data_IF_510686678904
#
_entry.id   IF_510686678904
#
_cell.length_a   1.000
_cell.length_b   1.000
_cell.length_c   1.000
_cell.angle_alpha   90.00
_cell.angle_beta   90.00
_cell.angle_gamma   90.00
#
_symmetry.space_group_name_H-M   'P 1'
#
loop_
_entity.id
_entity.type
_entity.pdbx_description
1 polymer ?
#
# COMPACT_ATOMS: atom_id res chain seq x y z
N UNK A 1 -10.29 -27.05 23.40
CA UNK A 1 -9.79 -25.68 22.45
C UNK A 1 -10.16 -24.62 23.44
N UNK A 2 -9.25 -24.02 23.72
CA UNK A 2 -9.70 -23.00 24.77
C UNK A 2 -10.44 -21.73 24.29
N UNK A 3 -11.41 -21.20 25.06
CA UNK A 3 -11.70 -19.87 24.49
C UNK A 3 -11.10 -18.86 23.85
N UNK A 4 -9.53 -18.51 24.47
CA UNK A 4 -8.40 -17.74 24.03
C UNK A 4 -8.04 -18.11 22.51
N UNK A 5 -7.95 -19.33 21.72
CA UNK A 5 -8.08 -20.30 20.61
C UNK A 5 -9.23 -19.71 19.94
N UNK A 6 -10.19 -19.50 19.82
CA UNK A 6 -11.70 -18.92 19.50
C UNK A 6 -11.37 -17.23 18.57
N UNK A 7 -11.09 -16.59 19.70
CA UNK A 7 -10.44 -15.52 19.72
C UNK A 7 -9.52 -15.04 18.81
N UNK A 8 -8.18 -15.73 18.51
CA UNK A 8 -7.11 -15.28 18.07
C UNK A 8 -7.29 -16.11 16.06
N UNK A 9 -8.36 -16.93 16.90
CA UNK A 9 -8.61 -17.37 15.20
C UNK A 9 -9.82 -16.35 14.67
N UNK A 10 -10.44 -15.67 15.17
CA UNK A 10 -11.92 -15.02 14.92
C UNK A 10 -10.89 -13.79 14.50
N UNK A 11 -9.86 -13.41 15.39
CA UNK A 11 -8.79 -11.99 14.66
C UNK A 11 -8.28 -12.34 13.36
N UNK A 12 -7.48 -13.89 13.58
CA UNK A 12 -6.71 -14.01 12.01
C UNK A 12 -8.04 -13.74 11.19
N UNK A 13 -8.92 -14.35 11.10
CA UNK A 13 -10.19 -14.34 10.17
C UNK A 13 -10.62 -12.99 9.31
N UNK A 14 -10.63 -11.70 10.59
CA UNK A 14 -11.12 -10.80 10.48
C UNK A 14 -9.94 -9.95 9.84
N UNK A 15 -8.71 -10.01 10.46
CA UNK A 15 -7.48 -9.26 9.67
C UNK A 15 -7.37 -9.87 8.51
N UNK A 16 -7.40 -10.94 8.49
CA UNK A 16 -7.28 -11.59 6.47
C UNK A 16 -8.50 -11.25 6.05
N UNK A 17 -9.98 -10.75 6.18
CA UNK A 17 -11.09 -10.66 4.82
C UNK A 17 -11.07 -9.11 4.94
N UNK A 18 -10.18 -8.61 6.19
CA UNK A 18 -9.82 -7.30 5.86
C UNK A 18 -8.59 -6.58 5.02
N UNK A 19 -7.31 -7.67 4.63
CA UNK A 19 -6.66 -7.27 3.93
C UNK A 19 -6.46 -8.03 2.50
N UNK A 20 -7.82 -9.02 2.32
CA UNK A 20 -8.83 -8.93 1.56
C UNK A 20 -9.42 -8.28 0.88
N UNK A 21 -10.16 -7.45 1.68
CA UNK A 21 -11.22 -6.71 0.73
C UNK A 21 -9.81 -5.37 0.44
N UNK A 22 -8.67 -4.75 1.06
CA UNK A 22 -8.14 -4.09 0.92
C UNK A 22 -7.08 -4.29 -0.36
N UNK A 23 -6.79 -5.35 -0.54
CA UNK A 23 -6.03 -5.53 -1.94
C UNK A 23 -7.12 -5.80 -3.07
N UNK A 24 -8.25 -6.13 -2.87
CA UNK A 24 -9.14 -6.44 -4.07
C UNK A 24 -9.91 -5.17 -4.56
N UNK A 25 -9.46 -3.82 -3.82
CA UNK A 25 -10.19 -2.64 -3.83
C UNK A 25 -8.76 -1.66 -4.76
N UNK A 26 -9.66 -0.36 -5.61
CA UNK A 26 -8.38 0.05 -6.27
C UNK A 26 -8.26 1.70 -5.11
N UNK A 27 -8.72 1.46 -4.38
CA UNK A 27 -9.19 2.49 -3.15
C UNK A 27 -7.44 3.07 -2.19
N UNK A 28 -6.51 1.83 -1.86
CA UNK A 28 -5.28 1.44 -1.65
C UNK A 28 -4.27 2.33 -2.74
N UNK A 29 -4.24 1.83 -4.12
CA UNK A 29 -3.06 2.56 -4.85
C UNK A 29 -3.91 4.49 -5.05
N UNK A 30 -4.90 4.48 -5.19
CA UNK A 30 -5.12 5.84 -5.95
C UNK A 30 -5.26 7.02 -4.40
N UNK A 31 -5.70 6.28 -3.31
CA UNK A 31 -4.50 7.35 -1.63
C UNK A 31 -3.54 7.25 -1.83
N UNK A 32 -2.81 6.71 -2.00
CA UNK A 32 -1.19 6.05 -2.02
C UNK A 32 -0.85 7.24 -3.12
N UNK A 33 -1.35 7.23 -4.82
CA UNK A 33 -0.68 8.25 -5.91
C UNK A 33 -1.21 9.38 -5.54
N UNK A 34 -2.72 9.74 -4.71
CA UNK A 34 -2.81 11.29 -4.22
C UNK A 34 -1.74 11.65 -2.88
N UNK A 35 -1.70 10.79 -2.32
CA UNK A 35 -0.25 11.19 -1.08
C UNK A 35 1.17 11.71 -1.37
N UNK A 36 1.43 10.57 -2.36
CA UNK A 36 2.56 10.84 -2.97
C UNK A 36 2.81 11.74 -3.69
N UNK A 37 2.21 12.06 -4.79
CA UNK A 37 1.89 13.76 -5.34
C UNK A 37 1.70 14.52 -4.28
N UNK A 38 1.21 14.56 -3.26
CA UNK A 38 1.22 16.05 -2.51
C UNK A 38 2.33 16.14 -1.99
N UNK A 39 3.48 14.94 -1.61
CA UNK A 39 4.67 15.28 -0.95
C UNK A 39 5.53 15.57 -1.98
N UNK A 40 5.42 14.94 -3.19
CA UNK A 40 6.54 15.17 -4.36
C UNK A 40 5.86 16.12 -5.88
N UNK A 41 5.11 16.61 -5.81
CA UNK A 41 4.78 17.77 -6.41
C UNK A 41 5.34 19.26 -6.39
N UNK A 42 5.60 19.04 -5.26
CA UNK A 42 6.43 20.91 -4.72
C UNK A 42 7.54 20.26 -3.77
N UNK A 43 8.45 20.39 -3.91
CA UNK A 43 9.82 20.33 -5.39
C UNK A 43 9.73 19.49 -5.81
N UNK A 44 9.01 19.37 -7.37
CA UNK A 44 8.98 18.65 -8.69
C UNK A 44 10.50 17.22 -8.76
N UNK A 45 10.13 16.42 -8.03
CA UNK A 45 11.09 15.30 -8.02
C UNK A 45 10.87 13.88 -9.15
N UNK A 46 11.36 13.63 -9.78
CA UNK A 46 11.09 13.17 -10.94
C UNK A 46 10.84 11.64 -10.79
N UNK A 47 11.65 11.14 -9.35
CA UNK A 47 12.06 9.71 -9.57
C UNK A 47 11.34 8.87 -8.09
N UNK A 48 10.39 9.90 -7.53
CA UNK A 48 9.07 9.36 -6.63
C UNK A 48 7.79 9.63 -7.55
N UNK A 49 8.31 10.38 -8.58
CA UNK A 49 6.90 10.73 -9.40
C UNK A 49 6.35 9.96 -10.62
N UNK A 50 7.18 8.77 -10.25
CA UNK A 50 6.78 7.13 -11.17
C UNK A 50 6.11 6.45 -10.66
N UNK A 51 6.25 6.86 -8.98
CA UNK A 51 5.34 5.88 -8.11
C UNK A 51 3.80 6.26 -8.05
N UNK A 52 3.39 7.43 -8.39
CA UNK A 52 1.94 7.67 -8.76
C UNK A 52 1.22 7.21 -10.13
N UNK A 53 2.62 7.50 -10.89
CA UNK A 53 1.78 7.03 -12.16
C UNK A 53 1.30 5.19 -12.34
N UNK A 54 2.09 4.78 -11.73
CA UNK A 54 2.14 2.72 -11.50
C UNK A 54 1.34 2.69 -11.09
N UNK A 55 0.66 3.47 -9.77
CA UNK A 55 -0.23 3.28 -8.94
C UNK A 55 -1.35 3.97 -9.49
N UNK A 56 -1.88 4.58 -10.13
CA UNK A 56 -2.49 4.86 -11.04
C UNK A 56 -3.37 4.09 -12.06
N UNK A 57 -2.11 3.31 -13.04
CA UNK A 57 -2.08 2.40 -13.77
C UNK A 57 -3.06 0.99 -13.24
N UNK A 58 -2.12 0.97 -12.04
CA UNK A 58 -2.33 -0.46 -10.62
C UNK A 58 -4.43 -0.43 -10.46
N UNK A 59 -4.55 0.63 -10.26
CA UNK A 59 -6.27 1.38 -10.35
C UNK A 59 -7.02 0.91 -11.52
N UNK A 60 -6.57 1.10 -13.08
CA UNK A 60 -6.76 0.90 -14.37
C UNK A 60 -7.25 -0.39 -14.24
N UNK A 61 -5.94 -1.44 -13.66
CA UNK A 61 -5.95 -2.68 -13.59
C UNK A 61 -6.90 -3.44 -12.66
N UNK A 62 -7.45 -2.58 -11.77
CA UNK A 62 -8.13 -3.66 -11.16
C UNK A 62 -9.52 -2.70 -10.88
N UNK A 63 -9.98 -2.07 -11.99
CA UNK A 63 -10.96 -1.93 -12.53
C UNK A 63 -11.71 -3.05 -13.64
N UNK A 64 -10.03 -3.31 -14.36
CA UNK A 64 -10.59 -4.35 -15.68
C UNK A 64 -10.47 -5.88 -14.99
N UNK A 65 -11.07 -5.85 -13.68
CA UNK A 65 -10.90 -6.78 -13.15
C UNK A 65 -9.39 -7.50 -12.85
N UNK A 66 -8.06 -7.14 -13.28
CA UNK A 66 -6.93 -7.44 -13.07
C UNK A 66 -6.44 -7.22 -11.70
N UNK A 67 -7.27 -7.18 -10.68
CA UNK A 67 -7.11 -7.14 -9.14
C UNK A 67 -6.42 -7.85 -8.70
N UNK A 68 -5.64 -9.10 -8.68
CA UNK A 68 -4.71 -9.89 -7.96
C UNK A 68 -3.82 -9.17 -9.03
N UNK A 69 -3.31 -8.59 -9.68
CA UNK A 69 -2.17 -8.11 -10.62
C UNK A 69 -2.13 -6.52 -10.29
N UNK A 70 -3.08 -5.95 -9.92
CA UNK A 70 -2.74 -4.96 -9.62
C UNK A 70 -2.38 -4.47 -8.12
N UNK A 71 -2.87 -5.89 -7.40
CA UNK A 71 -2.46 -5.97 -5.74
C UNK A 71 -0.75 -6.14 -6.12
N UNK A 72 -0.17 -6.92 -6.84
CA UNK A 72 1.29 -7.42 -7.16
C UNK A 72 1.98 -6.39 -7.24
N UNK A 73 1.44 -5.37 -8.31
CA UNK A 73 1.88 -4.10 -8.66
C UNK A 73 2.23 -3.04 -7.67
N UNK A 74 1.06 -2.86 -6.60
CA UNK A 74 1.13 -2.21 -5.36
C UNK A 74 1.54 -2.27 -4.43
N UNK A 75 2.01 -3.46 -4.14
CA UNK A 75 2.97 -4.09 -2.97
C UNK A 75 4.12 -3.48 -3.45
N UNK A 76 4.73 -4.21 -4.42
CA UNK A 76 5.97 -4.13 -5.18
C UNK A 76 6.00 -2.49 -5.42
N UNK A 77 5.47 -1.83 -5.34
CA UNK A 77 5.82 -0.06 -6.43
C UNK A 77 5.68 0.67 -4.21
N UNK A 78 4.72 0.20 -3.49
CA UNK A 78 4.59 0.64 -2.27
C UNK A 78 5.84 0.24 -1.49
N UNK A 79 6.76 -1.05 -1.81
CA UNK A 79 7.88 -1.56 -1.13
C UNK A 79 8.87 -0.56 -1.52
N UNK A 80 9.20 -0.25 -2.83
CA UNK A 80 10.12 0.23 -3.87
C UNK A 80 10.02 2.04 -2.70
N UNK A 81 8.64 2.26 -2.80
CA UNK A 81 8.65 3.57 -2.23
C UNK A 81 9.51 3.54 -0.80
N UNK A 82 8.55 2.67 0.30
CA UNK A 82 9.41 2.21 1.36
C UNK A 82 10.94 2.47 1.63
N UNK A 83 11.64 1.67 0.97
CA UNK A 83 13.29 1.82 0.40
C UNK A 83 13.62 2.86 0.10
N UNK A 84 13.20 3.79 -1.20
CA UNK A 84 13.64 5.16 -0.86
C UNK A 84 13.66 5.65 0.00
N UNK A 85 12.07 6.03 0.38
CA UNK A 85 12.02 6.89 1.61
C UNK A 85 12.77 6.93 2.74
N UNK A 86 13.06 5.35 2.84
CA UNK A 86 14.14 5.39 4.03
C UNK A 86 15.28 5.55 3.55
N UNK A 87 16.23 5.37 2.86
CA UNK A 87 17.64 5.92 2.18
C UNK A 87 17.74 7.85 2.54
N UNK A 88 16.45 8.38 2.29
CA UNK A 88 16.92 9.28 2.85
C UNK A 88 17.15 9.70 4.45
N UNK A 89 18.30 10.02 4.65
CA UNK A 89 18.87 10.41 5.71
C UNK A 89 18.49 11.96 6.37
N UNK A 90 16.72 12.06 6.74
CA UNK A 90 16.42 13.81 7.08
C UNK A 90 17.76 14.02 8.50
N UNK A 91 18.00 15.05 7.45
CA UNK A 91 19.37 15.69 8.44
C UNK A 91 18.91 16.65 9.30
N UNK A 92 17.62 16.90 9.56
CA UNK A 92 17.24 17.74 11.32
C UNK A 92 15.57 16.53 11.90
N UNK A 93 16.26 16.14 12.98
CA UNK A 93 14.62 15.51 13.48
C UNK A 93 13.91 16.54 13.49
N UNK A 94 14.05 17.55 13.65
CA UNK A 94 12.78 18.94 14.33
C UNK A 94 12.13 19.10 12.67
N UNK A 95 12.67 18.29 11.51
CA UNK A 95 11.60 18.56 9.88
C UNK A 95 10.66 18.01 9.88
N UNK A 96 10.69 17.06 10.99
CA UNK A 96 9.81 15.57 11.22
C UNK A 96 8.24 15.86 11.75
N UNK A 97 8.32 16.64 12.49
CA UNK A 97 7.20 17.34 13.00
C UNK A 97 6.45 18.45 12.49
N UNK A 98 7.25 19.03 11.13
CA UNK A 98 5.88 19.96 10.20
C UNK A 98 5.05 19.05 9.58
N UNK A 99 4.18 20.04 9.07
CA UNK A 99 3.13 19.59 8.02
C UNK A 99 3.35 18.37 7.01
N UNK A 100 4.58 18.83 6.51
CA UNK A 100 5.21 18.37 5.59
C UNK A 100 5.91 16.81 6.14
N UNK A 101 6.08 17.00 7.35
CA UNK A 101 6.63 15.27 7.65
C UNK A 101 5.49 14.36 8.07
N UNK A 102 4.30 15.15 8.41
CA UNK A 102 3.28 14.81 8.86
C UNK A 102 2.68 13.92 7.56
N UNK A 103 2.71 14.64 6.20
CA UNK A 103 2.29 13.92 5.34
C UNK A 103 3.45 13.04 4.85
N UNK A 104 4.68 13.14 4.91
CA UNK A 104 5.50 12.00 4.62
C UNK A 104 5.50 10.78 5.42
N UNK A 105 5.02 10.94 6.72
CA UNK A 105 4.74 10.04 7.54
C UNK A 105 4.11 9.12 7.05
N UNK A 106 2.49 9.80 6.89
CA UNK A 106 1.57 8.90 6.31
C UNK A 106 1.59 8.58 5.16
N UNK A 107 2.09 9.28 4.38
CA UNK A 107 2.50 8.48 3.03
C UNK A 107 3.27 7.04 3.15
N UNK A 108 4.17 6.96 4.23
CA UNK A 108 5.10 6.01 3.93
C UNK A 108 4.36 4.89 5.08
N UNK A 109 3.39 5.36 6.14
CA UNK A 109 2.35 4.13 6.56
C UNK A 109 1.80 3.48 6.19
N UNK A 110 0.97 4.16 4.91
CA UNK A 110 -0.33 4.31 3.87
C UNK A 110 0.72 2.85 2.88
N UNK A 111 2.16 3.19 2.47
CA UNK A 111 2.52 2.10 2.00
C UNK A 111 3.15 1.01 2.43
N UNK A 112 3.57 1.24 3.90
CA UNK A 112 3.72 0.19 4.69
C UNK A 112 2.61 -0.77 4.87
N UNK A 113 1.75 -0.02 4.61
CA UNK A 113 0.05 -1.01 4.99
C UNK A 113 -0.59 -1.55 3.29
N UNK A 114 -0.51 -1.39 2.55
CA UNK A 114 -0.21 -1.21 1.17
C UNK A 114 0.53 -2.51 0.85
N UNK A 115 1.89 -2.40 1.22
CA UNK A 115 3.25 -3.39 1.25
C UNK A 115 2.50 -4.73 1.99
N UNK A 116 2.03 -4.29 3.09
CA UNK A 116 1.72 -5.84 3.94
C UNK A 116 0.06 -6.45 3.35
N UNK A 117 -0.94 -5.34 2.65
CA UNK A 117 -1.89 -5.94 2.63
C UNK A 117 -1.96 -6.17 1.43
N UNK A 118 -1.77 -5.64 0.53
CA UNK A 118 -1.29 -6.24 -0.57
C UNK A 118 -0.61 -7.40 -1.20
N UNK A 119 0.50 -7.35 -0.43
CA UNK A 119 1.88 -8.64 -0.60
C UNK A 119 0.63 -9.90 0.00
N UNK A 120 -0.16 -9.24 1.05
CA UNK A 120 -0.32 -10.51 1.76
C UNK A 120 -1.66 -11.47 0.87
N UNK A 121 -2.57 -9.99 0.13
CA UNK A 121 -3.53 -11.02 -1.13
C UNK A 121 -2.85 -11.04 -1.90
N UNK A 122 -1.99 -10.88 -2.68
CA UNK A 122 -0.69 -11.20 -3.71
C UNK A 122 -0.12 -12.61 -3.20
N UNK A 123 0.55 -12.80 -2.43
CA UNK A 123 1.25 -14.31 -1.74
C UNK A 123 0.32 -15.25 -1.16
N UNK A 124 -0.74 -15.11 -0.40
CA UNK A 124 -1.66 -15.86 -0.02
C UNK A 124 -3.45 -15.73 -0.72
N UNK A 125 -3.81 -15.46 -1.71
CA UNK A 125 -4.58 -15.15 -2.65
C UNK A 125 -4.67 -16.40 -3.72
N UNK A 126 -4.15 -17.59 -2.99
CA UNK A 126 -4.55 -18.76 -4.30
C UNK A 126 -5.94 -18.20 -4.79
N UNK A 127 -5.75 -17.99 -6.18
CA UNK A 127 -7.15 -18.64 -7.67
C UNK A 127 -8.33 -18.64 -6.72
N UNK A 128 -9.61 -17.49 -6.80
CA UNK A 128 -10.66 -17.44 -6.99
C UNK A 128 -10.99 -17.33 -8.26
N UNK A 129 -10.08 -17.22 -9.42
CA UNK A 129 -10.26 -17.30 -10.71
C UNK A 129 -10.11 -18.61 -11.55
N UNK A 130 -10.44 -19.46 -10.84
CA UNK A 130 -10.35 -20.80 -11.64
C UNK A 130 -11.63 -21.13 -11.18
N UNK A 131 -12.64 -20.60 -10.75
CA UNK A 131 -13.94 -20.73 -10.81
C UNK A 131 -15.36 -20.15 -11.16
N UNK A 132 -14.76 -20.00 -12.16
CA UNK A 132 -15.97 -19.32 -13.21
C UNK A 132 -15.14 -19.48 -15.03
#
# INVERSE_FOLDING_TARGET
>A
MSVKDKDVKGAKQGAWQFAKAWGNSPLPPMGLATLVTAVHARPFQMLPMTVPAVLLFSTYLNLNDYAKDAAGITAAWSGLYLVLANRRKSAKFISRFGARGLVRGSAMGLAAVNLAACGATYALGRNEKEEE
#
